data_IF_152627816617
#
_entry.id   IF_152627816617
#
_cell.length_a   1.000
_cell.length_b   1.000
_cell.length_c   1.000
_cell.angle_alpha   90.00
_cell.angle_beta   90.00
_cell.angle_gamma   90.00
#
_symmetry.space_group_name_H-M   'P 1'
#
loop_
_entity.id
_entity.type
_entity.pdbx_description
1 polymer ?
#
# COMPACT_ATOMS: atom_id res chain seq x y z
N UNK A 1 2.71 -40.89 -14.77
CA UNK A 1 3.15 -39.94 -14.25
C UNK A 1 2.66 -38.59 -13.51
N UNK A 2 2.06 -38.80 -12.65
CA UNK A 2 1.08 -37.49 -11.82
C UNK A 2 1.92 -36.52 -11.15
N UNK A 3 1.70 -35.60 -12.16
CA UNK A 3 2.75 -34.37 -12.08
C UNK A 3 2.18 -33.59 -10.82
N UNK A 4 2.68 -33.36 -9.55
CA UNK A 4 2.46 -33.24 -8.25
C UNK A 4 2.31 -31.46 -8.22
N UNK A 5 1.36 -30.59 -8.81
CA UNK A 5 1.25 -29.10 -8.73
C UNK A 5 1.25 -29.10 -7.29
N UNK A 6 2.55 -28.55 -7.32
CA UNK A 6 3.22 -27.64 -5.93
C UNK A 6 1.97 -26.69 -5.97
N UNK A 7 1.46 -26.70 -4.65
CA UNK A 7 0.44 -25.74 -4.08
C UNK A 7 1.11 -24.09 -4.31
N UNK A 8 0.60 -23.21 -5.21
CA UNK A 8 1.44 -21.70 -5.30
C UNK A 8 1.16 -20.97 -3.87
N UNK A 9 2.52 -21.05 -3.20
CA UNK A 9 2.49 -20.09 -2.01
C UNK A 9 1.63 -18.79 -2.21
N UNK A 10 0.66 -19.12 -0.87
CA UNK A 10 -0.20 -17.63 -1.31
C UNK A 10 0.10 -16.44 -0.79
N UNK A 11 0.14 -15.55 -1.81
CA UNK A 11 0.42 -13.69 -1.61
C UNK A 11 0.07 -13.10 -0.89
N UNK A 12 0.41 -12.32 -0.12
CA UNK A 12 -0.46 -10.67 -0.13
C UNK A 12 0.41 -9.95 -0.24
N UNK A 13 -0.06 -9.06 -1.23
CA UNK A 13 -0.33 -7.99 -2.29
C UNK A 13 -0.42 -6.43 -1.48
N UNK A 14 0.77 -5.70 -1.30
CA UNK A 14 0.46 -4.36 0.08
C UNK A 14 0.77 -3.54 -1.11
N UNK A 15 -0.18 -2.41 -1.96
CA UNK A 15 -0.05 -1.09 -2.36
C UNK A 15 -0.32 0.01 -1.39
N UNK A 16 0.60 0.56 -1.40
CA UNK A 16 1.07 1.53 -0.24
C UNK A 16 0.96 2.74 -0.83
N UNK A 17 2.01 3.57 -0.04
CA UNK A 17 2.27 5.31 -0.23
C UNK A 17 0.81 6.16 0.37
N UNK A 18 1.40 7.83 0.59
CA UNK A 18 1.23 8.54 1.35
C UNK A 18 -0.82 8.45 0.86
N UNK A 19 -1.34 9.71 1.29
CA UNK A 19 -2.33 10.33 0.12
C UNK A 19 -1.72 11.06 -0.52
N UNK A 20 -3.12 11.16 -1.90
CA UNK A 20 -2.59 11.74 -2.65
C UNK A 20 -1.59 11.02 -3.80
N UNK A 21 -0.95 9.88 -3.08
CA UNK A 21 0.02 9.39 -4.29
C UNK A 21 -0.76 8.58 -5.84
N UNK A 22 -2.03 8.34 -5.73
CA UNK A 22 -2.60 7.61 -6.90
C UNK A 22 -2.50 5.93 -6.42
N UNK A 23 -2.59 5.53 -5.57
CA UNK A 23 -2.72 4.27 -5.03
C UNK A 23 -3.29 3.35 -5.83
N UNK A 24 -5.00 4.06 -5.66
CA UNK A 24 -6.19 3.30 -6.18
C UNK A 24 -6.23 3.43 -7.44
N UNK A 25 -5.81 4.17 -8.30
CA UNK A 25 -5.65 4.58 -9.37
C UNK A 25 -4.47 3.45 -10.16
N UNK A 26 -3.33 3.08 -9.48
CA UNK A 26 -2.37 2.90 -9.81
C UNK A 26 -2.44 0.83 -9.67
N UNK A 27 -3.35 0.74 -8.92
CA UNK A 27 -3.85 -0.91 -8.08
C UNK A 27 -4.40 -1.82 -9.32
N UNK A 28 -5.11 -0.98 -10.43
CA UNK A 28 -5.48 -2.04 -11.77
C UNK A 28 -4.03 -2.16 -12.31
N UNK A 29 -3.38 -1.62 -12.50
CA UNK A 29 -2.07 -1.91 -13.39
C UNK A 29 -1.19 -3.01 -12.64
N UNK A 30 -1.14 -2.78 -11.38
CA UNK A 30 -0.29 -2.98 -10.19
C UNK A 30 -0.62 -4.91 -10.05
N UNK A 31 -1.93 -5.01 -10.16
CA UNK A 31 -2.51 -5.99 -9.81
C UNK A 31 -2.59 -7.23 -11.09
N UNK A 32 -2.94 -6.26 -12.49
CA UNK A 32 -3.44 -7.20 -13.79
C UNK A 32 -1.80 -7.81 -13.99
N UNK A 33 -0.74 -7.15 -13.98
CA UNK A 33 0.20 -7.95 -14.21
C UNK A 33 1.16 -9.22 -13.39
N UNK A 34 1.02 -9.44 -12.48
CA UNK A 34 1.85 -10.27 -11.30
C UNK A 34 1.35 -11.42 -11.03
N UNK A 35 -0.15 -11.20 -10.52
CA UNK A 35 -0.99 -12.24 -9.58
C UNK A 35 -1.65 -12.97 -9.77
N UNK A 36 -2.43 -12.64 -10.68
CA UNK A 36 -4.20 -13.21 -10.71
C UNK A 36 -5.28 -13.07 -9.35
N UNK A 37 -4.47 -12.09 -8.36
CA UNK A 37 -5.30 -11.52 -7.77
C UNK A 37 -6.02 -10.99 -7.77
N UNK A 38 -7.75 -11.92 -7.30
CA UNK A 38 -8.71 -11.11 -7.10
C UNK A 38 -9.33 -10.21 -6.22
N UNK A 39 -8.92 -10.70 -4.85
CA UNK A 39 -9.33 -10.29 -3.52
C UNK A 39 -8.51 -9.09 -3.64
N UNK A 40 -8.71 -7.66 -3.45
CA UNK A 40 -8.37 -7.04 -3.14
C UNK A 40 -9.38 -5.64 -2.21
N UNK A 41 -8.77 -5.40 -0.86
CA UNK A 41 -9.42 -4.74 -0.29
C UNK A 41 -8.45 -3.52 0.38
N UNK A 42 -10.16 -2.11 0.35
CA UNK A 42 -9.81 -1.15 0.74
C UNK A 42 -10.60 -0.43 1.29
N UNK A 43 -10.22 0.44 2.16
CA UNK A 43 -10.59 0.82 3.69
C UNK A 43 -11.58 2.30 3.15
N UNK A 44 -11.07 3.33 2.39
CA UNK A 44 -12.26 3.75 1.63
C UNK A 44 -12.89 3.28 0.72
N UNK A 45 -12.92 2.40 0.02
CA UNK A 45 -14.37 1.90 -0.69
C UNK A 45 -15.00 1.36 0.51
N UNK A 46 -14.92 0.44 1.39
CA UNK A 46 -15.60 -0.16 2.81
C UNK A 46 -16.43 1.31 2.98
N UNK A 47 -15.78 2.26 3.42
CA UNK A 47 -16.41 3.55 4.19
C UNK A 47 -17.33 3.96 3.01
N UNK A 48 -17.09 3.79 1.38
CA UNK A 48 -18.32 4.68 0.94
C UNK A 48 -19.47 3.10 0.80
N UNK A 49 -19.03 2.41 0.76
CA UNK A 49 -20.18 0.96 0.99
C UNK A 49 -20.94 1.20 1.84
N UNK A 50 -20.67 2.06 3.29
CA UNK A 50 -20.89 1.41 4.54
C UNK A 50 -21.98 3.13 4.82
N UNK A 51 -21.24 4.29 4.32
CA UNK A 51 -22.13 5.55 4.31
C UNK A 51 -21.61 6.20 2.71
N UNK A 52 -22.47 6.47 2.05
CA UNK A 52 -22.40 6.97 0.28
C UNK A 52 -22.26 8.02 0.19
N UNK A 53 -22.35 9.05 1.51
CA UNK A 53 -22.29 10.50 1.49
C UNK A 53 -21.72 11.22 2.56
N UNK A 54 -21.07 10.23 3.56
CA UNK A 54 -20.25 10.58 4.55
C UNK A 54 -19.25 9.70 4.81
N UNK A 55 -18.60 9.30 4.33
CA UNK A 55 -17.88 7.83 4.34
C UNK A 55 -16.93 8.29 5.46
N UNK A 56 -16.18 9.51 5.76
CA UNK A 56 -15.40 10.09 6.68
C UNK A 56 -16.02 9.75 8.03
N UNK A 57 -17.47 9.93 8.07
CA UNK A 57 -17.70 9.76 9.80
C UNK A 57 -17.52 8.01 10.32
N UNK A 58 -17.51 7.50 8.99
CA UNK A 58 -17.65 5.85 9.49
C UNK A 58 -15.81 5.40 8.88
N UNK A 59 -15.00 6.34 8.78
CA UNK A 59 -13.60 5.39 8.83
C UNK A 59 -12.83 4.44 9.40
N UNK A 60 -13.35 4.93 11.10
CA UNK A 60 -12.81 4.12 12.33
C UNK A 60 -13.56 2.84 11.63
N UNK A 61 -14.70 2.77 11.39
CA UNK A 61 -15.39 1.42 11.31
C UNK A 61 -14.63 0.50 9.66
N UNK A 62 -15.33 1.43 8.80
CA UNK A 62 -14.29 0.81 7.84
C UNK A 62 -12.96 0.55 7.95
N UNK A 63 -11.97 0.63 8.45
CA UNK A 63 -10.62 0.02 9.01
C UNK A 63 -11.36 -1.05 9.42
N UNK A 64 -12.04 -1.41 10.84
CA UNK A 64 -12.35 -2.82 11.65
C UNK A 64 -12.94 -3.64 10.50
N UNK A 65 -13.84 -3.39 9.55
CA UNK A 65 -14.24 -4.12 8.47
C UNK A 65 -12.94 -4.65 7.52
N UNK A 66 -12.15 -3.61 6.93
CA UNK A 66 -10.77 -4.07 6.19
C UNK A 66 -9.95 -5.44 7.42
N UNK A 67 -9.54 -4.86 8.59
CA UNK A 67 -8.80 -5.40 9.39
C UNK A 67 -9.77 -7.25 9.13
N UNK A 68 -10.67 -7.36 9.84
CA UNK A 68 -11.43 -8.40 9.31
C UNK A 68 -11.82 -9.18 8.27
N UNK A 69 -11.90 -8.74 7.42
CA UNK A 69 -11.68 -9.40 5.66
C UNK A 69 -10.48 -9.63 5.78
N UNK A 70 -9.21 -8.61 6.22
CA UNK A 70 -7.80 -9.52 5.80
C UNK A 70 -7.40 -11.07 6.67
N UNK A 71 -8.01 -10.55 7.64
CA UNK A 71 -7.73 -12.14 8.45
C UNK A 71 -8.47 -13.00 8.01
N UNK A 72 -9.80 -13.23 7.44
CA UNK A 72 -10.44 -14.19 6.76
C UNK A 72 -9.93 -14.88 5.99
N UNK A 73 -9.49 -13.43 5.06
CA UNK A 73 -8.60 -14.29 3.75
C UNK A 73 -7.42 -14.90 3.75
N UNK A 74 -6.74 -14.42 4.65
CA UNK A 74 -5.46 -15.09 5.49
C UNK A 74 -5.55 -16.27 6.01
N UNK A 75 -6.65 -16.80 6.63
CA UNK A 75 -7.48 -17.95 7.32
C UNK A 75 -7.97 -18.96 6.32
N UNK A 76 -7.75 -18.34 5.27
CA UNK A 76 -8.39 -19.77 4.07
C UNK A 76 -7.33 -19.69 2.83
N UNK A 77 -6.47 -19.03 3.43
CA UNK A 77 -4.83 -19.48 2.68
C UNK A 77 -4.89 -18.74 0.95
N UNK A 78 -5.82 -17.78 0.69
CA UNK A 78 -5.99 -17.16 -0.25
C UNK A 78 -5.25 -16.13 -0.29
N UNK A 79 -4.61 -15.62 -1.63
CA UNK A 79 -4.08 -14.57 -2.91
C UNK A 79 -5.39 -14.04 -2.76
N UNK A 80 -4.36 -12.35 -1.60
CA UNK A 80 -5.12 -11.24 -1.75
C UNK A 80 -4.49 -9.93 -2.08
N UNK A 81 -4.77 -8.66 -1.89
CA UNK A 81 -4.46 -7.73 -1.81
C UNK A 81 -4.92 -6.40 -1.02
N UNK A 82 -4.29 -5.44 -0.18
CA UNK A 82 -4.76 -4.34 0.19
C UNK A 82 -4.25 -3.16 -0.23
N UNK A 83 -4.86 -1.89 0.38
CA UNK A 83 -4.24 -0.53 -0.16
C UNK A 83 -4.09 0.07 1.62
N UNK A 84 -3.06 0.53 1.34
CA UNK A 84 -2.87 1.07 3.04
C UNK A 84 -2.01 2.76 2.41
N UNK A 85 -1.71 3.63 3.73
CA UNK A 85 -1.15 4.52 3.66
C UNK A 85 0.49 4.45 4.42
N UNK A 86 0.24 2.77 5.26
CA UNK A 86 1.67 2.53 6.05
C UNK A 86 1.92 3.64 7.08
N UNK A 87 1.28 4.65 7.11
CA UNK A 87 1.45 5.08 8.23
C UNK A 87 1.06 4.91 10.24
N UNK A 88 0.37 3.89 9.82
CA UNK A 88 0.12 2.57 11.12
C UNK A 88 0.99 1.54 11.15
N UNK A 89 1.55 0.91 12.60
CA UNK A 89 2.58 0.02 12.74
C UNK A 89 1.43 -1.52 12.59
N UNK A 90 0.04 -1.46 12.41
CA UNK A 90 -0.94 -1.98 12.48
C UNK A 90 -0.73 -3.32 11.72
N UNK A 91 -0.67 -2.89 9.95
CA UNK A 91 -0.03 -4.04 9.18
C UNK A 91 1.00 -4.39 9.25
N UNK A 92 1.89 -4.02 9.78
CA UNK A 92 3.38 -4.96 10.38
C UNK A 92 2.93 -6.00 10.59
N UNK A 93 2.31 -6.19 12.06
CA UNK A 93 2.04 -7.17 13.01
C UNK A 93 1.20 -8.51 11.99
N UNK A 94 0.47 -8.16 11.22
CA UNK A 94 -0.60 -8.39 10.42
C UNK A 94 0.49 -9.47 9.46
N UNK A 95 0.96 -8.58 9.02
CA UNK A 95 2.09 -9.24 8.07
C UNK A 95 3.28 -10.20 8.33
N UNK A 96 3.66 -10.01 9.30
CA UNK A 96 4.34 -11.36 10.16
C UNK A 96 3.55 -12.39 10.47
N UNK A 97 2.36 -12.16 10.98
CA UNK A 97 1.58 -13.28 11.14
C UNK A 97 0.90 -13.98 9.47
N UNK A 98 0.86 -13.39 8.70
CA UNK A 98 0.79 -13.80 7.33
C UNK A 98 2.24 -14.67 6.85
N UNK A 99 2.96 -14.21 7.07
CA UNK A 99 4.61 -15.21 6.72
C UNK A 99 4.88 -16.22 7.37
N UNK A 100 4.38 -16.45 8.89
CA UNK A 100 4.40 -17.17 9.70
C UNK A 100 3.77 -18.47 9.50
N UNK A 101 2.31 -18.13 8.21
CA UNK A 101 1.41 -18.86 7.92
C UNK A 101 2.00 -19.47 6.08
N UNK A 102 3.35 -19.04 6.09
CA UNK A 102 3.91 -19.52 4.78
C UNK A 102 3.61 -18.83 3.17
N UNK A 103 3.04 -17.40 3.74
CA UNK A 103 2.41 -16.36 2.81
C UNK A 103 3.25 -15.42 2.54
N UNK A 104 3.66 -14.64 1.33
CA UNK A 104 4.64 -14.25 0.08
C UNK A 104 4.44 -12.53 0.83
N UNK A 105 4.73 -12.34 0.66
CA UNK A 105 4.71 -10.24 0.74
C UNK A 105 5.29 -9.27 -0.06
N UNK A 106 4.49 -9.31 -1.03
CA UNK A 106 4.93 -8.46 -2.15
C UNK A 106 4.58 -6.66 -1.83
N UNK A 107 5.57 -5.97 -1.80
CA UNK A 107 4.51 -4.70 -1.94
C UNK A 107 5.44 -3.90 -2.28
N UNK A 108 4.39 -2.64 -3.30
CA UNK A 108 3.91 -1.64 -4.11
C UNK A 108 4.38 -0.58 -3.29
N UNK A 109 5.06 0.60 -3.16
CA UNK A 109 5.01 1.61 -2.56
C UNK A 109 4.86 2.93 -3.53
N UNK A 110 3.90 3.55 -4.01
CA UNK A 110 3.90 4.66 -4.51
C UNK A 110 3.85 5.90 -3.99
N UNK A 111 5.05 6.96 -3.98
CA UNK A 111 4.96 7.48 -3.41
C UNK A 111 5.06 9.47 -4.43
N UNK A 112 5.19 10.31 -3.86
CA UNK A 112 5.38 11.79 -4.45
C UNK A 112 7.00 12.26 -3.59
N UNK A 113 7.09 13.25 -4.76
CA UNK A 113 8.81 14.23 -4.20
C UNK A 113 8.37 15.27 -2.39
N UNK A 114 7.08 15.12 -2.57
CA UNK A 114 6.61 16.09 -1.46
C UNK A 114 5.62 15.98 -0.68
N UNK A 115 5.23 16.03 0.95
CA UNK A 115 3.72 15.93 1.26
C UNK A 115 3.46 17.05 0.90
N UNK A 116 3.81 18.11 0.18
CA UNK A 116 2.36 19.68 -0.29
C UNK A 116 2.09 18.75 -1.74
N UNK A 117 3.16 18.13 -2.32
CA UNK A 117 1.61 17.95 -3.65
C UNK A 117 0.63 16.88 -3.24
N UNK A 118 1.07 16.05 -2.26
CA UNK A 118 0.24 15.20 -1.75
C UNK A 118 -0.98 15.64 -1.22
N UNK A 119 -0.77 16.77 -0.74
CA UNK A 119 -2.16 17.92 -0.35
C UNK A 119 -2.79 18.39 -1.49
N UNK A 120 -2.14 18.98 -2.11
CA UNK A 120 -2.44 19.61 -3.65
C UNK A 120 -3.66 18.65 -4.21
N UNK A 121 -2.86 17.27 -4.64
CA UNK A 121 -3.88 16.07 -5.16
C UNK A 121 -4.95 15.38 -4.51
N UNK A 122 -5.04 15.78 -2.78
CA UNK A 122 -6.02 15.76 -2.27
C UNK A 122 -7.05 16.95 -2.27
N UNK A 123 -6.95 17.68 -2.27
CA UNK A 123 -7.82 19.24 -2.52
C UNK A 123 -7.87 18.92 -4.15
N UNK A 124 -7.71 18.46 -5.10
CA UNK A 124 -7.97 18.58 -6.30
C UNK A 124 -9.19 17.38 -6.09
N UNK A 125 -8.49 16.14 -5.72
CA UNK A 125 -9.90 15.16 -5.83
C UNK A 125 -11.18 15.21 -4.40
N UNK A 126 -10.67 16.37 -3.65
CA UNK A 126 -11.94 16.75 -3.17
C UNK A 126 -12.96 17.62 -4.10
N UNK A 127 -12.37 18.76 -4.98
CA UNK A 127 -13.27 19.20 -5.43
C UNK A 127 -14.02 18.72 -6.93
N UNK A 128 -13.17 17.78 -7.37
CA UNK A 128 -14.14 16.07 -8.09
C UNK A 128 -15.20 15.66 -7.12
N UNK A 129 -15.47 15.83 -6.10
CA UNK A 129 -16.55 15.00 -5.05
C UNK A 129 -15.69 13.98 -4.61
N UNK A 130 -14.40 13.57 -4.24
CA UNK A 130 -13.61 12.49 -3.00
C UNK A 130 -13.38 12.94 -2.03
N UNK A 131 -13.27 12.16 -1.31
CA UNK A 131 -13.17 12.22 0.43
C UNK A 131 -12.11 13.49 0.92
N UNK A 132 -12.62 13.79 1.51
CA UNK A 132 -11.27 15.22 2.34
C UNK A 132 -10.77 14.57 3.45
N UNK A 133 -9.27 15.14 3.37
CA UNK A 133 -8.18 14.94 4.62
C UNK A 133 -7.73 16.42 5.13
N UNK A 134 -8.04 16.17 6.54
CA UNK A 134 -7.33 17.52 6.90
C UNK A 134 -6.23 17.58 6.69
N UNK A 135 -5.35 18.58 6.26
CA UNK A 135 -3.65 19.05 5.25
C UNK A 135 -2.69 18.45 6.37
N UNK A 136 -2.99 18.84 8.13
CA UNK A 136 -2.12 18.43 8.74
C UNK A 136 -1.91 16.80 9.10
N UNK A 137 -3.01 15.93 8.75
CA UNK A 137 -3.12 14.59 8.71
C UNK A 137 -2.78 14.27 7.39
N UNK A 138 -2.49 15.07 6.41
CA UNK A 138 -1.31 14.43 5.21
C UNK A 138 -0.05 14.46 5.10
N UNK A 139 0.34 15.51 5.89
CA UNK A 139 1.69 16.32 6.40
C UNK A 139 2.06 14.57 7.16
N UNK A 140 1.33 14.60 8.33
CA UNK A 140 1.64 13.71 9.60
C UNK A 140 1.72 12.30 8.76
N UNK A 141 1.20 12.18 8.35
CA UNK A 141 0.62 10.59 7.50
C UNK A 141 1.89 10.24 6.28
N UNK A 142 2.43 11.44 5.80
CA UNK A 142 2.97 11.04 4.41
C UNK A 142 4.28 11.19 5.31
N UNK A 143 4.98 11.77 6.20
CA UNK A 143 6.48 11.30 7.29
C UNK A 143 6.28 10.33 7.56
N UNK A 144 5.20 9.66 8.34
CA UNK A 144 4.83 8.44 9.25
C UNK A 144 5.09 7.02 8.03
N UNK A 145 4.39 7.44 7.03
CA UNK A 145 4.62 6.32 5.90
C UNK A 145 5.78 6.35 5.31
N UNK A 146 6.95 7.13 4.94
CA UNK A 146 7.89 6.63 4.72
C UNK A 146 9.22 6.14 5.50
N UNK A 147 8.64 6.68 7.57
CA UNK A 147 9.78 6.03 8.08
C UNK A 147 9.15 5.08 8.28
N UNK A 148 7.90 4.15 8.28
CA UNK A 148 7.74 2.88 8.58
C UNK A 148 8.24 2.11 7.17
N UNK A 149 8.28 2.76 6.32
CA UNK A 149 8.57 1.89 4.60
C UNK A 149 9.57 1.76 5.25
N UNK A 150 10.70 2.31 5.58
CA UNK A 150 12.31 1.67 5.46
C UNK A 150 12.61 0.95 7.03
N UNK A 151 11.60 1.60 8.26
CA UNK A 151 12.33 0.85 8.86
C UNK A 151 11.29 -0.67 9.03
N UNK A 152 10.07 -1.04 8.48
CA UNK A 152 9.28 -1.98 8.96
C UNK A 152 8.82 -2.51 7.17
N UNK A 153 8.47 -2.02 6.77
CA UNK A 153 7.67 -2.53 6.01
C UNK A 153 8.62 -3.46 4.38
N UNK A 154 10.35 -2.56 4.21
CA UNK A 154 10.82 -3.07 3.08
C UNK A 154 11.74 -4.70 3.74
N UNK A 155 12.35 -4.55 5.06
CA UNK A 155 12.64 -5.60 5.61
C UNK A 155 11.70 -6.70 6.10
N UNK A 156 10.36 -6.42 6.06
CA UNK A 156 9.46 -7.79 5.82
C UNK A 156 9.11 -8.29 4.59
N UNK A 157 9.05 -7.61 3.33
CA UNK A 157 8.28 -7.74 2.11
C UNK A 157 9.81 -8.48 1.57
N UNK A 158 9.12 -9.66 1.05
CA UNK A 158 9.92 -10.79 0.13
C UNK A 158 10.45 -10.03 -1.33
N UNK A 159 9.34 -8.93 -1.90
CA UNK A 159 9.52 -8.72 -2.84
C UNK A 159 9.09 -7.00 -2.26
N UNK A 160 9.55 -5.62 -2.97
CA UNK A 160 9.64 -4.54 -3.06
C UNK A 160 9.63 -3.61 -4.37
N UNK A 161 8.73 -2.80 -4.48
CA UNK A 161 9.02 -1.72 -5.69
C UNK A 161 8.53 -0.38 -4.98
N UNK A 162 9.32 0.73 -5.28
CA UNK A 162 8.87 1.66 -4.75
C UNK A 162 8.82 2.70 -6.13
N UNK A 163 8.19 3.49 -6.07
CA UNK A 163 7.15 3.79 -7.45
C UNK A 163 7.31 5.58 -6.95
N UNK A 164 7.56 6.22 -8.37
CA UNK A 164 7.26 7.80 -8.26
C UNK A 164 6.18 7.84 -9.46
N UNK A 165 5.26 8.71 -8.68
CA UNK A 165 3.84 9.19 -9.39
C UNK A 165 3.92 10.65 -9.73
N UNK A 166 4.88 11.34 -9.66
CA UNK A 166 4.96 12.98 -9.73
C UNK A 166 3.87 13.33 -11.00
N UNK A 167 4.77 12.48 -12.40
CA UNK A 167 4.34 12.90 -13.71
C UNK A 167 2.71 12.78 -13.81
N UNK A 168 2.19 11.38 -12.94
CA UNK A 168 0.86 10.84 -13.40
C UNK A 168 1.18 9.82 -13.77
N UNK A 169 2.66 9.03 -13.98
CA UNK A 169 3.40 7.79 -14.67
C UNK A 169 4.35 7.53 -13.75
N UNK A 170 4.30 6.07 -13.51
CA UNK A 170 4.65 4.90 -12.74
C UNK A 170 6.00 5.34 -13.07
N UNK A 171 7.35 5.89 -12.11
CA UNK A 171 8.21 5.09 -12.67
C UNK A 171 8.80 4.98 -11.29
N UNK A 172 9.95 3.85 -11.43
CA UNK A 172 10.67 3.27 -10.81
C UNK A 172 11.83 3.47 -10.32
N UNK A 173 11.89 3.93 -8.80
CA UNK A 173 12.62 4.29 -8.01
C UNK A 173 13.63 3.38 -7.55
N UNK A 174 13.26 2.39 -6.80
CA UNK A 174 14.15 1.19 -6.48
C UNK A 174 13.13 -0.03 -6.39
N UNK A 175 13.85 -0.99 -6.25
CA UNK A 175 13.58 -2.10 -6.09
C UNK A 175 13.99 -3.20 -5.31
N UNK A 176 13.59 -4.23 -4.68
CA UNK A 176 14.65 -4.90 -4.42
C UNK A 176 13.96 -6.46 -3.07
N UNK A 177 15.02 -7.42 -2.57
CA UNK A 177 14.25 -8.25 -1.72
C UNK A 177 15.14 -7.72 -0.55
N UNK A 178 15.08 -8.58 0.93
CA UNK A 178 15.41 -8.47 2.08
C UNK A 178 17.06 -8.19 2.02
N UNK A 179 17.37 -9.41 1.24
CA UNK A 179 19.04 -9.28 0.51
C UNK A 179 19.20 -8.29 -0.47
N UNK A 180 18.97 -8.12 -0.95
CA UNK A 180 19.92 -6.94 -2.24
C UNK A 180 18.58 -5.49 -2.75
N UNK A 181 19.08 -4.24 -2.56
CA UNK A 181 18.32 -3.12 -3.24
C UNK A 181 18.99 -3.32 -4.72
N UNK A 182 17.88 -2.36 -5.76
CA UNK A 182 18.25 -2.12 -7.09
C UNK A 182 17.90 -0.75 -7.22
N UNK A 183 18.59 -0.09 -7.04
CA UNK A 183 18.27 1.92 -7.26
C UNK A 183 18.43 2.13 -8.75
N UNK A 184 17.06 2.16 -9.71
CA UNK A 184 17.27 2.73 -10.22
C UNK A 184 17.12 4.90 -10.62
N UNK A 185 16.87 5.38 -9.93
CA UNK A 185 16.97 6.61 -9.86
C UNK A 185 17.67 7.26 -8.03
N UNK A 186 18.96 7.47 -8.17
CA UNK A 186 19.62 7.68 -7.20
C UNK A 186 18.87 8.81 -6.48
N UNK A 187 19.23 9.78 -6.86
CA UNK A 187 18.78 11.01 -6.20
C UNK A 187 17.27 11.02 -5.52
N UNK A 188 16.26 10.47 -5.80
CA UNK A 188 14.97 10.14 -5.34
C UNK A 188 14.86 9.31 -4.80
N UNK A 189 16.06 8.39 -4.47
CA UNK A 189 16.21 7.05 -3.49
C UNK A 189 17.26 7.62 -2.21
N UNK A 190 17.41 8.69 -2.79
CA UNK A 190 18.64 9.39 -1.26
C UNK A 190 17.23 10.15 -0.55
N UNK A 191 16.78 10.93 -1.58
CA UNK A 191 15.71 12.33 -0.75
C UNK A 191 14.86 11.11 0.08
N UNK A 192 14.06 10.25 -0.65
CA UNK A 192 13.00 9.29 0.44
C UNK A 192 14.27 9.43 1.27
N UNK A 193 14.94 8.53 1.50
CA UNK A 193 15.75 8.26 2.29
C UNK A 193 15.54 9.00 3.59
N UNK A 194 16.00 10.77 3.07
CA UNK A 194 16.07 11.50 4.19
C UNK A 194 15.18 11.86 4.72
N UNK A 195 14.29 11.99 3.87
CA UNK A 195 12.64 12.28 4.58
C UNK A 195 12.06 11.29 5.34
N UNK A 196 13.00 9.89 5.47
CA UNK A 196 12.20 9.13 6.48
C UNK A 196 12.66 9.32 7.57
N UNK A 197 13.96 10.25 7.69
CA UNK A 197 14.16 10.89 9.62
C UNK A 197 13.81 11.56 10.00
#
# INVERSE_FOLDING_TARGET
MTRTVQPKEPTVVVIAGPNGAGKSTAAPFLLKGALGVLEFVNADQIAVGLSAYAPETVSFEAGRVMLRRLHELAQSGSSFAFESTLSSRTFAKFLRDCKSRGYRVVLFYVTLPSSDLAVQRVALRVRLGGHNIPTDDVHRRFKRSLSNLFELYLPLSDRWTVLDNASGRLETIASGTPRRTSVKDSEKWLLLRSNAQ
#
